data_IF_511480719461
#
_entry.id   IF_511480719461
#
_cell.length_a   1.000
_cell.length_b   1.000
_cell.length_c   1.000
_cell.angle_alpha   90.00
_cell.angle_beta   90.00
_cell.angle_gamma   90.00
#
_symmetry.space_group_name_H-M   'P 1'
#
loop_
_entity.id
_entity.type
_entity.pdbx_description
1 polymer ?
#
# COMPACT_ATOMS: atom_id res chain seq x y z
N UNK A 1 -11.51 25.10 6.42
CA UNK A 1 -12.18 24.21 5.38
C UNK A 1 -10.24 23.41 5.15
N UNK A 2 -10.40 22.43 6.07
CA UNK A 2 -9.33 21.56 5.51
C UNK A 2 -9.25 20.42 5.18
N UNK A 3 -8.92 20.65 3.48
CA UNK A 3 -8.90 19.59 2.14
C UNK A 3 -9.00 18.60 2.92
N UNK A 4 -9.70 17.31 2.94
CA UNK A 4 -9.31 15.80 3.51
C UNK A 4 -8.41 15.14 2.64
N UNK A 5 -7.50 15.43 2.78
CA UNK A 5 -6.16 15.14 1.96
C UNK A 5 -6.18 13.67 2.32
N UNK A 6 -6.81 13.09 2.57
CA UNK A 6 -6.77 11.35 3.06
C UNK A 6 -7.03 10.72 1.83
N UNK A 7 -7.59 11.07 0.62
CA UNK A 7 -8.06 9.69 0.06
C UNK A 7 -7.38 10.47 -1.54
N UNK A 8 -6.11 10.50 -1.64
CA UNK A 8 -5.83 10.66 -2.84
C UNK A 8 -5.41 9.15 -3.78
N UNK A 9 -6.15 9.04 -4.66
CA UNK A 9 -5.86 8.06 -6.09
C UNK A 9 -4.59 8.26 -6.40
N UNK A 10 -3.46 7.08 -6.65
CA UNK A 10 -2.49 7.12 -7.05
C UNK A 10 -1.83 6.11 -8.11
N UNK A 11 -1.50 6.62 -9.30
CA UNK A 11 -1.13 5.19 -10.29
C UNK A 11 0.23 5.21 -10.02
N UNK A 12 1.01 3.82 -10.20
CA UNK A 12 2.48 3.32 -9.92
C UNK A 12 2.62 2.30 -10.68
N UNK A 13 3.58 2.36 -11.25
CA UNK A 13 4.60 1.38 -11.84
C UNK A 13 5.74 0.94 -11.05
N UNK A 14 5.69 -0.67 -10.63
CA UNK A 14 6.27 -1.10 -9.46
C UNK A 14 6.97 -2.75 -10.55
N UNK A 15 8.24 -2.91 -9.58
CA UNK A 15 8.21 -4.16 -10.08
C UNK A 15 7.84 -5.33 -9.73
N UNK A 16 7.53 -6.54 -10.04
CA UNK A 16 6.92 -8.01 -9.67
C UNK A 16 7.21 -8.36 -7.73
N UNK A 17 8.96 -8.51 -8.08
CA UNK A 17 9.62 -8.32 -6.54
C UNK A 17 9.43 -7.67 -5.76
N UNK A 18 8.59 -6.46 -5.61
CA UNK A 18 8.37 -5.38 -4.89
C UNK A 18 7.55 -5.84 -3.89
N UNK A 19 7.63 -5.56 -2.45
CA UNK A 19 6.81 -6.10 -1.58
C UNK A 19 5.75 -5.03 -0.97
N UNK A 20 5.08 -5.26 -0.60
CA UNK A 20 3.69 -4.50 0.74
C UNK A 20 4.29 -3.38 1.14
N UNK A 21 5.30 -3.94 1.52
CA UNK A 21 6.25 -3.46 3.04
C UNK A 21 6.47 -1.83 2.27
N UNK A 22 7.15 -2.00 0.75
CA UNK A 22 7.67 -1.04 -0.18
C UNK A 22 6.83 -0.14 -0.68
N UNK A 23 5.53 -0.84 -1.07
CA UNK A 23 4.28 0.16 -0.78
C UNK A 23 4.26 1.08 -0.13
N UNK A 24 3.58 0.63 1.55
CA UNK A 24 3.46 1.23 2.39
C UNK A 24 4.10 1.95 3.46
N UNK A 25 5.45 2.18 2.36
CA UNK A 25 7.11 2.77 2.79
C UNK A 25 6.80 3.92 1.70
N UNK A 26 6.57 3.63 0.81
CA UNK A 26 6.62 5.12 -0.66
C UNK A 26 5.18 5.70 0.21
N UNK A 27 4.04 5.19 0.54
CA UNK A 27 2.95 6.20 0.55
C UNK A 27 2.92 7.25 1.89
N UNK A 28 4.12 6.78 2.84
CA UNK A 28 4.25 7.37 4.04
C UNK A 28 5.60 8.67 3.51
N UNK A 29 6.52 8.42 2.97
CA UNK A 29 7.79 9.09 2.07
C UNK A 29 6.66 10.41 1.23
N UNK A 30 5.90 9.61 0.32
CA UNK A 30 5.32 10.73 -0.57
C UNK A 30 3.93 11.87 -0.15
N UNK A 31 3.70 11.43 1.56
CA UNK A 31 2.76 11.67 1.97
C UNK A 31 3.68 13.30 3.15
N UNK A 32 4.59 12.71 3.23
CA UNK A 32 5.46 13.79 3.79
C UNK A 32 5.85 13.75 5.55
N UNK A 33 5.22 12.02 5.57
CA UNK A 33 5.16 11.46 6.99
C UNK A 33 6.39 11.07 7.58
N UNK A 34 7.55 10.80 6.46
CA UNK A 34 8.78 10.28 6.98
C UNK A 34 9.98 10.85 5.27
N UNK A 35 11.10 11.00 6.00
CA UNK A 35 12.04 11.78 5.04
C UNK A 35 12.47 10.35 4.01
N UNK A 36 12.69 11.02 2.95
CA UNK A 36 13.55 9.56 1.78
C UNK A 36 15.33 9.59 2.51
N UNK A 37 15.66 10.42 3.37
CA UNK A 37 17.17 10.50 4.02
C UNK A 37 16.78 9.42 4.73
N UNK A 38 15.91 8.72 5.65
CA UNK A 38 16.15 7.78 6.55
C UNK A 38 14.34 6.74 6.13
N UNK A 39 15.09 6.24 5.26
CA UNK A 39 14.47 4.31 5.01
C UNK A 39 14.55 3.31 6.32
N UNK A 40 15.17 4.19 7.15
CA UNK A 40 15.18 3.16 8.42
C UNK A 40 13.89 3.90 9.41
N UNK A 41 13.75 5.00 9.56
CA UNK A 41 12.81 5.20 10.51
C UNK A 41 10.97 5.44 10.04
N UNK A 42 10.69 4.99 8.56
CA UNK A 42 9.66 5.21 8.52
C UNK A 42 9.37 3.66 8.19
N UNK A 43 8.43 3.64 9.08
CA UNK A 43 7.90 1.98 9.67
C UNK A 43 7.06 1.61 8.75
N UNK A 44 7.24 0.44 8.18
CA UNK A 44 6.48 -0.34 7.06
C UNK A 44 4.81 -0.04 7.30
N UNK A 45 4.38 -0.24 8.60
CA UNK A 45 3.58 -0.33 9.31
C UNK A 45 2.61 0.65 9.24
N UNK A 46 3.17 2.05 8.84
CA UNK A 46 2.12 2.47 8.62
C UNK A 46 0.83 3.07 7.63
N UNK A 47 0.60 1.67 6.96
CA UNK A 47 -0.15 2.17 5.86
C UNK A 47 -0.74 0.39 6.00
N UNK A 48 -1.74 -0.12 6.00
CA UNK A 48 -2.18 -1.35 5.80
C UNK A 48 -2.73 -1.09 4.06
N UNK A 49 -2.28 -2.27 3.06
CA UNK A 49 -2.50 -2.55 1.98
C UNK A 49 -3.76 -3.81 2.09
N UNK A 50 -4.78 -3.25 1.15
CA UNK A 50 -6.06 -4.07 0.80
C UNK A 50 -6.19 -4.08 -0.52
N UNK A 51 -6.73 -4.90 -0.93
CA UNK A 51 -7.25 -5.87 -1.80
C UNK A 51 -8.80 -6.03 -2.04
N UNK A 52 -9.92 -5.23 -3.09
CA UNK A 52 -10.74 -5.90 -3.22
C UNK A 52 -11.26 -7.54 -3.75
N UNK A 53 -11.96 -8.15 -3.16
CA UNK A 53 -12.40 -9.42 -3.85
C UNK A 53 -13.62 -9.42 -4.46
N UNK A 54 -14.19 -9.98 -5.04
CA UNK A 54 -15.26 -10.30 -5.90
C UNK A 54 -16.39 -10.21 -5.12
N UNK A 55 -16.62 -10.17 -3.97
CA UNK A 55 -17.90 -10.26 -3.18
C UNK A 55 -17.57 -8.72 -2.04
N UNK A 56 -17.16 -7.77 -2.49
CA UNK A 56 -16.72 -6.61 -1.75
C UNK A 56 -16.01 -6.50 -0.47
N UNK A 57 -15.76 -7.38 -0.08
CA UNK A 57 -14.71 -7.64 0.90
C UNK A 57 -13.14 -7.38 0.71
N UNK A 58 -12.67 -6.79 1.63
CA UNK A 58 -11.20 -6.28 1.82
C UNK A 58 -10.20 -7.60 2.24
N UNK A 59 -9.21 -7.76 1.75
CA UNK A 59 -8.24 -9.07 2.63
C UNK A 59 -6.95 -7.48 2.70
N UNK A 60 -6.54 -7.61 3.90
CA UNK A 60 -5.21 -7.23 4.27
C UNK A 60 -4.48 -7.80 4.11
N UNK A 61 -3.41 -7.50 2.72
CA UNK A 61 -2.17 -7.90 2.49
C UNK A 61 -0.82 -7.84 3.64
N UNK A 62 -0.11 -9.23 3.30
CA UNK A 62 0.99 -9.18 4.41
C UNK A 62 2.07 -7.95 3.84
N UNK A 63 3.20 -7.73 5.07
CA UNK A 63 3.92 -6.64 4.49
C UNK A 63 5.11 -7.69 3.39
N UNK A 64 5.15 -8.80 3.60
CA UNK A 64 5.87 -9.81 3.12
C UNK A 64 5.66 -9.77 1.72
N UNK A 65 4.61 -9.79 1.14
CA UNK A 65 4.04 -10.59 -0.26
C UNK A 65 4.82 -9.60 -1.14
N UNK A 66 5.13 -10.19 -2.41
CA UNK A 66 5.33 -9.61 -3.38
C UNK A 66 4.37 -9.19 -3.99
N UNK A 67 4.06 -8.19 -4.98
CA UNK A 67 3.13 -7.29 -5.74
C UNK A 67 3.32 -9.02 -7.18
N UNK A 68 3.72 -9.64 -7.35
CA UNK A 68 3.54 -10.37 -8.49
C UNK A 68 2.38 -11.61 -7.29
N UNK A 69 3.09 -11.85 -6.31
CA UNK A 69 2.25 -12.86 -5.55
C UNK A 69 0.84 -12.56 -5.16
N UNK A 70 0.65 -11.40 -5.28
CA UNK A 70 -0.59 -10.92 -4.95
C UNK A 70 -1.31 -10.96 -6.01
N UNK A 71 -0.68 -10.68 -7.24
CA UNK A 71 -1.68 -10.67 -8.80
C UNK A 71 -1.64 -11.87 -8.92
N UNK A 72 -1.03 -13.07 -8.81
CA UNK A 72 -1.52 -14.17 -8.92
C UNK A 72 -2.38 -15.16 -7.90
N UNK A 73 -2.34 -14.24 -6.56
CA UNK A 73 -3.15 -14.97 -5.92
C UNK A 73 -4.91 -14.40 -5.41
N UNK A 74 -4.86 -12.86 -5.64
CA UNK A 74 -6.08 -12.45 -5.57
C UNK A 74 -6.51 -11.84 -6.31
N UNK A 75 -5.81 -11.25 -7.23
CA UNK A 75 -6.17 -10.21 -8.83
C UNK A 75 -6.58 -11.36 -9.75
N UNK A 76 -5.91 -12.12 -10.21
CA UNK A 76 -5.74 -13.13 -11.51
C UNK A 76 -6.59 -12.19 -12.39
N UNK A 77 -6.73 -11.09 -12.54
CA UNK A 77 -7.68 -10.82 -13.85
C UNK A 77 -6.30 -10.09 -15.13
N UNK A 78 -6.19 -10.11 -16.43
CA UNK A 78 -5.74 -9.06 -16.87
C UNK A 78 -5.66 -7.87 -17.56
N UNK A 79 -5.55 -7.01 -15.98
CA UNK A 79 -6.11 -5.67 -15.98
C UNK A 79 -4.74 -4.80 -14.63
N UNK A 80 -4.98 -3.81 -14.67
CA UNK A 80 -4.16 -2.71 -13.78
C UNK A 80 -4.64 -3.26 -12.30
N UNK A 81 -4.03 -3.87 -11.58
CA UNK A 81 -3.96 -4.16 -9.97
C UNK A 81 -4.67 -3.43 -9.09
N UNK A 82 -5.93 -3.10 -8.62
CA UNK A 82 -6.94 -1.55 -7.63
C UNK A 82 -6.34 -2.20 -6.28
N UNK A 83 -5.03 -1.21 -5.50
CA UNK A 83 -4.51 -1.80 -3.88
C UNK A 83 -5.95 -0.53 -3.26
N UNK A 84 -6.33 -0.94 -2.07
CA UNK A 84 -6.75 0.28 -1.14
C UNK A 84 -5.62 0.32 -0.27
N UNK A 85 -5.36 1.33 1.07
CA UNK A 85 -4.70 1.94 1.39
C UNK A 85 -5.30 2.68 3.24
N UNK A 86 -4.85 2.35 3.84
CA UNK A 86 -5.60 2.60 5.36
C UNK A 86 -3.93 3.32 6.30
N UNK A 87 -4.40 4.50 6.85
CA UNK A 87 -3.28 4.25 7.96
C UNK A 87 -3.89 3.53 9.44
N UNK A 88 -2.50 2.67 9.59
CA UNK A 88 -2.59 1.72 10.81
C UNK A 88 -2.87 3.03 12.07
N UNK A 89 -3.33 2.54 13.12
CA UNK A 89 -3.42 2.83 14.68
C UNK A 89 -2.40 2.72 15.43
N UNK A 90 -1.00 2.09 14.72
CA UNK A 90 0.14 1.97 15.45
C UNK A 90 1.03 3.15 15.93
N UNK A 91 0.00 4.10 16.19
CA UNK A 91 0.90 5.28 17.00
C UNK A 91 0.69 5.41 18.63
N UNK A 92 1.19 4.30 19.24
CA UNK A 92 1.65 4.26 20.95
C UNK A 92 3.58 4.60 20.96
#
# INVERSE_FOLDING_TARGET
MEKDDGAQTRYMKSSGNATVDHLSKHLAVSKGESSQMNLDTASTKQYAIYIATARGQFNVLKGSFSLELVSEKYWKVNKLMELHYAPTKEHE
#
